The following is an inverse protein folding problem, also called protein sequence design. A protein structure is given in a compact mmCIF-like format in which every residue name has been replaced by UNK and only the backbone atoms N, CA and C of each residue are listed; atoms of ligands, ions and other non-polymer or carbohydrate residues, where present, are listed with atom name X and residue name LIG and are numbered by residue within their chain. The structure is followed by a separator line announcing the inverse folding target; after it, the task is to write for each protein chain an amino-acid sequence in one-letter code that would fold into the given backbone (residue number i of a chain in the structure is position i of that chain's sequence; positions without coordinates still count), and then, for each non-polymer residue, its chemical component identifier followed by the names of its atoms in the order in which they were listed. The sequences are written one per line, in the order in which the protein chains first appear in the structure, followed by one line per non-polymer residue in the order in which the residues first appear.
data_IF_685641057897
#
_entry.id   IF_685641057897
#
_cell.length_a   1.000
_cell.length_b   1.000
_cell.length_c   1.000
_cell.angle_alpha   90.00
_cell.angle_beta   90.00
_cell.angle_gamma   90.00
#
_symmetry.space_group_name_H-M   'P 1'
#
loop_
_entity.id
_entity.type
_entity.pdbx_description
1 polymer ?
#
# COMPACT_ATOMS: atom_id res chain seq x y z
N UNK A 1 -15.94 -5.25 27.59
CA UNK A 1 -16.20 -4.46 26.06
C UNK A 1 -14.87 -3.93 25.21
N UNK A 2 -14.27 -4.52 24.41
CA UNK A 2 -13.21 -4.29 23.56
C UNK A 2 -13.44 -3.02 22.98
N UNK A 3 -12.37 -2.02 23.62
CA UNK A 3 -12.29 -1.04 22.90
C UNK A 3 -12.27 -0.77 21.27
N UNK A 4 -13.04 -0.88 20.07
CA UNK A 4 -13.10 -0.60 19.22
C UNK A 4 -12.48 0.47 18.26
N UNK A 5 -10.61 0.14 18.55
CA UNK A 5 -9.95 1.55 18.10
C UNK A 5 -10.18 1.55 16.58
N UNK A 6 -10.52 3.22 17.12
CA UNK A 6 -10.99 4.22 16.35
C UNK A 6 -9.50 4.81 15.29
N UNK A 7 -8.13 4.11 15.64
CA UNK A 7 -7.22 4.29 14.70
C UNK A 7 -6.33 3.58 13.56
N UNK A 8 -7.15 2.79 12.88
CA UNK A 8 -7.21 1.70 11.61
C UNK A 8 -6.54 3.05 10.76
N UNK A 9 -6.85 3.82 10.09
CA UNK A 9 -6.59 4.97 9.28
C UNK A 9 -4.82 5.10 9.36
N UNK A 10 -4.58 5.52 10.80
CA UNK A 10 -3.10 5.50 11.06
C UNK A 10 -2.21 4.60 11.48
N UNK A 11 -3.22 3.10 11.28
CA UNK A 11 -1.92 1.93 11.31
C UNK A 11 -1.06 1.42 9.99
N UNK A 12 -0.25 1.17 10.18
CA UNK A 12 0.54 0.61 9.08
C UNK A 12 0.01 -0.48 8.24
N UNK A 13 -0.34 -0.87 7.29
CA UNK A 13 -0.64 -0.99 6.35
C UNK A 13 0.86 -2.16 5.72
N UNK A 14 1.66 -1.59 5.42
CA UNK A 14 3.09 -2.22 5.39
C UNK A 14 3.90 -1.78 5.40
N UNK A 15 5.57 -2.56 5.40
CA UNK A 15 6.74 -1.62 5.81
C UNK A 15 7.46 -2.42 4.39
N UNK A 16 8.32 -1.62 3.11
CA UNK A 16 9.18 -2.26 2.22
C UNK A 16 10.20 -1.73 2.77
N UNK A 17 11.33 -2.90 2.44
CA UNK A 17 12.71 -2.37 2.78
C UNK A 17 13.41 -1.53 1.77
N UNK A 18 14.14 -1.00 1.73
CA UNK A 18 14.79 -0.02 0.51
C UNK A 18 16.31 -0.29 1.12
N UNK A 19 17.67 -0.26 -0.37
CA UNK A 19 18.89 -0.25 0.05
C UNK A 19 19.09 1.64 0.65
N UNK A 20 19.93 1.45 1.69
CA UNK A 20 20.03 2.99 2.37
C UNK A 20 21.44 3.15 2.00
N UNK A 21 21.62 4.31 2.14
CA UNK A 21 22.77 4.74 1.37
C UNK A 21 24.43 4.69 2.49
N UNK A 22 23.96 4.50 3.72
CA UNK A 22 24.56 4.04 4.52
C UNK A 22 25.13 2.16 5.07
N UNK A 23 24.75 1.76 4.23
CA UNK A 23 24.55 0.44 4.17
C UNK A 23 23.92 -0.30 5.21
N UNK A 24 23.14 0.41 5.92
CA UNK A 24 22.08 -0.50 5.88
C UNK A 24 20.21 -0.27 5.85
N UNK A 25 19.70 -1.14 5.70
CA UNK A 25 18.27 -1.13 5.17
C UNK A 25 17.55 -0.11 5.63
N UNK A 26 16.06 0.24 4.84
CA UNK A 26 15.58 1.76 5.47
C UNK A 26 14.12 1.23 5.49
N UNK A 27 13.53 0.76 6.20
CA UNK A 27 11.79 1.09 6.39
C UNK A 27 11.26 2.36 6.00
N UNK A 28 10.82 1.48 4.89
CA UNK A 28 9.23 2.64 4.60
C UNK A 28 7.95 2.45 5.33
N UNK A 29 7.77 2.73 6.11
CA UNK A 29 6.53 2.64 6.53
C UNK A 29 5.55 3.25 5.58
N UNK A 30 4.01 2.56 5.66
CA UNK A 30 3.09 2.69 5.14
C UNK A 30 1.81 2.99 5.64
N UNK A 31 0.39 4.11 5.59
CA UNK A 31 -0.34 3.87 6.73
C UNK A 31 -1.29 3.40 6.20
N UNK A 32 -2.54 2.97 6.69
CA UNK A 32 -3.47 2.49 5.79
C UNK A 32 -4.46 3.83 5.08
N UNK A 33 -4.43 5.05 5.45
CA UNK A 33 -4.88 6.14 4.96
C UNK A 33 -3.47 6.65 4.12
N UNK A 34 -2.73 6.10 4.01
CA UNK A 34 -1.85 6.64 2.76
C UNK A 34 -2.10 5.71 1.58
N UNK A 35 -2.19 4.49 2.33
CA UNK A 35 -2.39 3.70 0.84
C UNK A 35 -3.50 4.37 0.05
N UNK A 36 -4.80 4.61 0.97
CA UNK A 36 -5.79 4.43 0.74
C UNK A 36 -6.51 5.89 -0.32
N UNK A 37 -5.53 7.30 0.19
CA UNK A 37 -5.38 8.12 -0.34
C UNK A 37 -4.85 8.14 -2.45
N UNK A 38 -3.89 7.01 -2.34
CA UNK A 38 -3.16 6.86 -3.29
C UNK A 38 -4.17 5.52 -4.10
N UNK A 39 -4.67 4.77 -3.91
CA UNK A 39 -5.52 4.26 -4.49
C UNK A 39 -7.03 4.76 -5.10
N UNK A 40 -7.70 5.36 -3.99
CA UNK A 40 -9.36 5.77 -4.48
C UNK A 40 -9.23 7.32 -5.33
N UNK A 41 -7.86 7.84 -5.88
CA UNK A 41 -8.09 8.88 -7.35
C UNK A 41 -7.70 7.83 -7.79
N UNK A 42 -6.33 6.45 -8.14
CA UNK A 42 -5.94 5.86 -9.09
C UNK A 42 -7.75 5.28 -9.58
N UNK A 43 -8.13 4.42 -8.85
CA UNK A 43 -9.27 3.82 -9.32
C UNK A 43 -10.55 4.43 -9.88
N UNK A 44 -10.68 5.85 -9.44
CA UNK A 44 -11.74 6.93 -10.23
C UNK A 44 -10.99 7.30 -11.46
N UNK A 45 -9.60 7.25 -11.74
CA UNK A 45 -9.24 7.85 -12.96
C UNK A 45 -8.84 6.59 -14.08
N UNK A 46 -9.20 4.95 -12.90
CA UNK A 46 -8.71 4.15 -13.90
C UNK A 46 -9.77 3.52 -15.55
N UNK A 47 -10.70 3.70 -14.89
CA UNK A 47 -12.10 3.11 -15.63
C UNK A 47 -12.34 1.84 -15.44
N UNK A 48 -11.61 1.10 -14.15
CA UNK A 48 -11.83 -0.37 -14.22
C UNK A 48 -12.72 -0.85 -13.89
N UNK A 49 -13.26 -1.71 -14.37
CA UNK A 49 -14.78 -2.48 -14.04
C UNK A 49 -14.42 -3.97 -13.62
N UNK A 50 -15.25 -4.70 -13.07
CA UNK A 50 -15.11 -5.82 -12.51
C UNK A 50 -14.98 -6.87 -13.60
N UNK A 51 -15.44 -6.75 -14.88
CA UNK A 51 -14.56 -7.41 -15.45
C UNK A 51 -13.05 -7.45 -16.15
N UNK A 52 -12.37 -6.74 -15.69
CA UNK A 52 -11.25 -6.44 -16.29
C UNK A 52 -10.22 -7.21 -15.25
N UNK A 53 -9.19 -7.45 -15.76
CA UNK A 53 -8.16 -8.38 -15.07
C UNK A 53 -6.85 -7.58 -15.05
N UNK A 54 -6.17 -7.86 -14.23
CA UNK A 54 -4.50 -7.40 -13.57
C UNK A 54 -4.04 -8.09 -13.67
N UNK A 55 -2.77 -8.40 -13.69
CA UNK A 55 -1.57 -9.41 -14.13
C UNK A 55 -1.17 -8.92 -12.83
N UNK A 56 -0.90 -9.62 -12.10
CA UNK A 56 0.43 -9.35 -11.01
C UNK A 56 1.43 -10.06 -11.28
N UNK A 57 2.34 -9.02 -11.46
CA UNK A 57 3.92 -9.14 -11.80
C UNK A 57 4.72 -9.13 -11.17
N UNK A 58 4.74 -8.17 -10.58
CA UNK A 58 5.77 -7.13 -9.25
C UNK A 58 6.05 -7.95 -8.48
N UNK A 59 6.91 -8.45 -7.74
CA UNK A 59 7.41 -8.52 -6.27
C UNK A 59 6.73 -7.85 -5.36
N UNK A 60 5.86 -8.48 -4.16
CA UNK A 60 5.50 -8.46 -3.24
C UNK A 60 6.72 -7.21 -2.38
N UNK A 61 7.79 -7.26 -2.54
CA UNK A 61 9.01 -6.48 -2.65
C UNK A 61 8.96 -4.68 -2.69
N UNK A 62 8.02 -4.96 -3.70
CA UNK A 62 8.02 -3.55 -4.36
C UNK A 62 6.60 -2.55 -4.18
N UNK A 63 6.69 -1.66 -3.97
CA UNK A 63 5.10 -0.66 -3.51
C UNK A 63 4.19 -1.27 -4.63
N UNK A 64 4.73 -1.16 -6.15
CA UNK A 64 3.60 -1.29 -6.92
C UNK A 64 2.53 -2.71 -6.37
N UNK A 65 2.87 -3.47 -5.90
CA UNK A 65 2.66 -4.61 -6.12
C UNK A 65 1.59 -4.33 -4.77
N UNK A 66 1.00 -3.61 -4.62
CA UNK A 66 0.01 -2.98 -3.54
C UNK A 66 -1.35 -2.21 -4.36
N UNK A 67 -1.27 -2.57 -5.92
CA UNK A 67 -2.22 -2.27 -6.28
C UNK A 67 -2.72 -3.19 -7.22
N UNK A 68 -1.57 -4.25 -7.90
CA UNK A 68 -2.28 -5.21 -8.41
C UNK A 68 -3.19 -6.05 -8.15
#
# INVERSE_FOLDING_TARGET
MKQINLLIPMKLAYIIYTSGCTGNQKGVEVTHRGLTNFLCPMDEKSGFTNQDRILSLTTICFDISGVE
#
